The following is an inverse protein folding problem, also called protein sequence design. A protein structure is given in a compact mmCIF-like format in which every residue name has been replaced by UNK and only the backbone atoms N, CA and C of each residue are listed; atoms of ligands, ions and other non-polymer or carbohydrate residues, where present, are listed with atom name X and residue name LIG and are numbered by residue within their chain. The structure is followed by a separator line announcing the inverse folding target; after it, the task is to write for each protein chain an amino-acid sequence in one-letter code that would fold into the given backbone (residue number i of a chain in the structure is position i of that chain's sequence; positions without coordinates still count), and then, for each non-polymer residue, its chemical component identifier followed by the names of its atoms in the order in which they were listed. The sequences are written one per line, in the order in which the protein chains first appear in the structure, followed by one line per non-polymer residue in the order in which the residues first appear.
data_IF_151935071087
#
_entry.id   IF_151935071087
#
_cell.length_a   1.000
_cell.length_b   1.000
_cell.length_c   1.000
_cell.angle_alpha   90.00
_cell.angle_beta   90.00
_cell.angle_gamma   90.00
#
_symmetry.space_group_name_H-M   'P 1'
#
loop_
_entity.id
_entity.type
_entity.pdbx_description
1 polymer ?
#
# COMPACT_ATOMS: atom_id res chain seq x y z
N UNK A 1 66.69 -2.71 -16.01
CA UNK A 1 65.01 -1.92 -16.05
C UNK A 1 63.48 -3.02 -15.39
N UNK A 2 63.62 -4.18 -16.18
CA UNK A 2 62.54 -5.23 -15.69
C UNK A 2 62.26 -5.41 -14.22
N UNK A 3 63.08 -5.07 -13.21
CA UNK A 3 62.74 -5.22 -11.41
C UNK A 3 62.43 -3.52 -11.26
N UNK A 4 62.66 -2.57 -11.72
CA UNK A 4 62.23 -1.61 -11.47
C UNK A 4 60.69 -0.80 -11.94
N UNK A 5 60.44 -1.59 -13.30
CA UNK A 5 59.33 -1.66 -13.78
C UNK A 5 57.97 -2.35 -13.37
N UNK A 6 58.50 -3.88 -12.61
CA UNK A 6 57.46 -4.20 -11.59
C UNK A 6 57.14 -4.06 -10.37
N UNK A 7 58.46 -3.11 -9.82
CA UNK A 7 57.66 -2.25 -8.37
C UNK A 7 56.85 -1.14 -8.54
N UNK A 8 57.19 -0.51 -9.98
CA UNK A 8 55.82 0.65 -10.48
C UNK A 8 54.75 -0.09 -10.27
N UNK A 9 54.35 -0.89 -10.86
CA UNK A 9 53.23 -1.97 -11.29
C UNK A 9 52.64 -2.08 -10.29
N UNK A 10 53.49 -2.53 -8.72
CA UNK A 10 52.72 -3.03 -7.73
C UNK A 10 52.30 -2.14 -6.86
N UNK A 11 52.95 -0.63 -7.19
CA UNK A 11 52.88 0.73 -6.66
C UNK A 11 50.93 1.28 -6.82
N UNK A 12 50.99 0.81 -8.20
CA UNK A 12 49.71 1.12 -8.64
C UNK A 12 48.33 0.75 -8.05
N UNK A 13 48.57 -0.59 -7.49
CA UNK A 13 47.49 -1.38 -6.83
C UNK A 13 47.22 -1.18 -5.64
N UNK A 14 47.83 -0.30 -4.69
CA UNK A 14 47.64 0.25 -3.19
C UNK A 14 46.95 1.51 -3.10
N UNK A 15 46.74 2.27 -4.68
CA UNK A 15 45.54 3.60 -4.86
C UNK A 15 44.58 3.51 -5.43
N UNK A 16 43.87 2.20 -5.17
CA UNK A 16 42.41 2.15 -5.40
C UNK A 16 41.74 2.95 -4.10
N UNK A 17 41.19 3.90 -4.55
CA UNK A 17 40.49 4.67 -3.53
C UNK A 17 39.41 3.92 -3.61
N UNK A 18 39.17 3.50 -2.21
CA UNK A 18 37.99 2.75 -1.15
C UNK A 18 36.79 3.84 -1.63
N UNK A 19 36.20 3.48 -2.92
CA UNK A 19 34.74 3.97 -3.31
C UNK A 19 33.92 3.85 -2.38
N UNK A 20 33.56 4.28 -1.50
CA UNK A 20 32.72 4.56 0.06
C UNK A 20 31.30 4.82 -0.91
N UNK A 21 30.80 3.40 -1.26
CA UNK A 21 29.49 4.16 -1.92
C UNK A 21 28.88 4.51 -0.76
N UNK A 22 28.36 5.95 -0.70
CA UNK A 22 27.57 6.64 -0.02
C UNK A 22 26.65 6.12 0.26
N UNK A 23 26.47 5.09 0.90
CA UNK A 23 24.68 4.65 1.05
C UNK A 23 23.93 5.72 1.36
N UNK A 24 22.74 5.87 0.66
CA UNK A 24 21.78 6.76 0.63
C UNK A 24 21.61 6.83 2.29
N UNK A 25 21.04 8.13 2.65
CA UNK A 25 20.99 7.48 4.06
C UNK A 25 19.32 7.67 3.85
N UNK A 26 18.51 6.81 4.28
CA UNK A 26 17.19 6.31 4.24
C UNK A 26 16.23 7.16 4.28
N UNK A 27 15.38 8.07 3.46
CA UNK A 27 14.51 8.91 3.42
C UNK A 27 13.71 8.75 4.95
N UNK A 28 13.83 10.00 5.83
CA UNK A 28 13.10 10.28 6.64
C UNK A 28 11.67 9.90 6.84
N UNK A 29 11.15 9.22 7.76
CA UNK A 29 9.87 8.87 7.96
C UNK A 29 8.89 9.70 7.15
N UNK A 30 7.69 9.46 5.90
CA UNK A 30 6.89 10.25 5.45
C UNK A 30 6.21 11.37 6.44
N UNK A 31 6.35 12.78 5.80
CA UNK A 31 5.92 13.83 6.91
C UNK A 31 4.07 13.79 6.72
N UNK A 32 3.46 12.50 5.64
CA UNK A 32 2.06 12.62 5.15
C UNK A 32 1.89 10.90 5.10
N UNK A 33 0.39 10.71 5.81
CA UNK A 33 -0.23 9.83 5.39
C UNK A 33 -1.59 9.28 4.69
N UNK A 34 -1.91 8.16 4.49
CA UNK A 34 -3.41 8.18 3.70
C UNK A 34 -4.03 7.45 4.55
N UNK A 35 -5.85 7.61 4.18
CA UNK A 35 -6.49 6.82 5.36
C UNK A 35 -6.91 6.02 3.90
N UNK A 36 -6.95 4.77 4.48
CA UNK A 36 -7.36 3.69 3.62
C UNK A 36 -8.44 2.63 3.77
N UNK A 37 -9.02 2.60 3.29
CA UNK A 37 -10.44 1.19 3.85
C UNK A 37 -10.06 -0.37 3.06
N UNK A 38 -9.60 -1.21 3.70
CA UNK A 38 -8.90 -2.53 3.12
C UNK A 38 -10.68 -3.48 3.17
N UNK A 39 -11.42 -4.04 1.88
CA UNK A 39 -12.28 -4.60 2.62
C UNK A 39 -12.61 -6.01 1.94
N UNK A 40 -13.09 -6.73 2.88
CA UNK A 40 -13.38 -8.44 1.96
C UNK A 40 -14.75 -8.76 1.85
N UNK A 41 -15.73 -9.77 1.23
CA UNK A 41 -16.68 -10.11 1.44
C UNK A 41 -16.78 -11.23 0.83
N UNK A 42 -17.45 -12.25 1.36
CA UNK A 42 -18.04 -13.92 1.05
C UNK A 42 -19.13 -14.04 1.16
N UNK A 43 -19.87 -14.35 0.38
CA UNK A 43 -21.33 -14.69 0.15
C UNK A 43 -22.51 -13.95 1.06
N UNK A 44 -21.66 -12.45 1.17
CA UNK A 44 -22.23 -11.15 1.84
C UNK A 44 -22.61 -9.96 1.03
N UNK A 45 -23.60 -9.45 1.24
CA UNK A 45 -23.11 -7.89 0.63
C UNK A 45 -22.92 -7.19 1.62
N UNK A 46 -21.39 -6.43 1.27
CA UNK A 46 -21.31 -5.16 1.79
C UNK A 46 -21.33 -3.89 1.51
N UNK A 47 -21.63 -2.99 1.86
CA UNK A 47 -21.69 -1.73 1.46
C UNK A 47 -20.89 -0.96 2.58
N UNK A 48 -20.21 0.16 2.16
CA UNK A 48 -19.24 0.86 3.24
C UNK A 48 -19.50 2.35 2.82
N UNK A 49 -19.95 3.23 3.60
CA UNK A 49 -19.72 4.60 3.58
C UNK A 49 -18.91 5.56 4.22
N UNK A 50 -18.10 6.48 3.87
CA UNK A 50 -17.12 7.46 4.78
C UNK A 50 -17.90 8.76 4.95
N UNK A 51 -18.44 9.45 5.50
CA UNK A 51 -19.03 10.49 5.76
C UNK A 51 -20.13 10.65 4.83
N UNK A 52 -20.69 9.69 4.61
CA UNK A 52 -21.83 9.18 3.51
C UNK A 52 -21.26 9.71 2.23
N UNK A 53 -20.37 9.33 1.83
CA UNK A 53 -20.01 9.23 0.50
C UNK A 53 -19.58 7.68 0.40
N UNK A 54 -20.15 6.77 -0.97
CA UNK A 54 -19.97 5.99 -1.36
C UNK A 54 -18.35 5.68 -1.51
N UNK A 55 -18.05 4.50 -0.40
CA UNK A 55 -16.31 3.84 -0.43
C UNK A 55 -16.46 2.58 -1.41
N UNK A 56 -17.76 1.94 -1.09
CA UNK A 56 -18.18 0.75 -1.94
C UNK A 56 -19.63 0.43 -1.84
N UNK A 57 -20.27 -0.02 -2.99
CA UNK A 57 -21.65 -0.36 -3.41
C UNK A 57 -21.68 -1.92 -2.61
N UNK A 58 -22.97 -2.29 -2.06
CA UNK A 58 -23.27 -3.15 -1.41
C UNK A 58 -23.86 -4.07 -2.56
N UNK A 59 -23.96 -3.64 -3.92
CA UNK A 59 -25.37 -4.55 -4.82
C UNK A 59 -24.71 -5.50 -5.44
N UNK A 60 -23.63 -6.54 -4.63
CA UNK A 60 -22.69 -7.42 -5.93
C UNK A 60 -23.36 -8.12 -5.34
N UNK A 61 -23.43 -9.29 -6.53
CA UNK A 61 -23.52 -10.94 -6.21
C UNK A 61 -22.59 -11.48 -6.15
N UNK A 62 -21.07 -10.69 -6.36
CA UNK A 62 -20.01 -11.89 -6.27
C UNK A 62 -19.07 -11.49 -4.88
N UNK A 63 -18.61 -12.52 -4.83
CA UNK A 63 -17.72 -12.41 -3.55
C UNK A 63 -16.46 -10.77 -3.91
N UNK A 64 -15.58 -10.24 -3.14
CA UNK A 64 -15.14 -9.33 -3.58
C UNK A 64 -14.33 -8.85 -2.13
N UNK A 65 -12.88 -8.34 -2.82
CA UNK A 65 -11.85 -7.70 -2.05
C UNK A 65 -11.52 -6.45 -2.62
N UNK A 66 -11.01 -5.27 -2.11
CA UNK A 66 -10.36 -3.81 -2.64
C UNK A 66 -10.09 -3.24 -1.12
N UNK A 67 -9.24 -2.29 -1.70
CA UNK A 67 -8.74 -0.97 -1.59
C UNK A 67 -9.43 0.32 -1.76
N UNK A 68 -9.74 1.03 -0.71
CA UNK A 68 -10.16 2.39 -1.18
C UNK A 68 -9.39 3.34 -0.63
N UNK A 69 -8.58 4.46 -1.50
CA UNK A 69 -8.58 5.90 -0.81
C UNK A 69 -9.40 6.77 -0.06
N UNK A 70 -9.83 6.66 1.09
CA UNK A 70 -10.57 8.38 1.38
C UNK A 70 -9.93 9.42 1.86
N UNK A 71 -9.32 9.94 1.88
CA UNK A 71 -8.63 11.10 2.23
C UNK A 71 -9.62 12.29 1.74
N UNK A 72 -9.89 12.42 0.66
CA UNK A 72 -10.68 13.69 0.03
C UNK A 72 -12.44 13.11 1.10
N UNK A 73 -12.56 12.21 1.49
CA UNK A 73 -14.05 12.10 2.76
C UNK A 73 -13.43 12.25 3.91
N UNK A 74 -12.33 12.51 4.36
CA UNK A 74 -12.03 12.74 6.09
C UNK A 74 -12.00 14.72 6.20
N UNK A 75 -12.23 14.70 6.81
CA UNK A 75 -12.37 16.19 7.51
C UNK A 75 -11.96 16.27 8.91
N UNK A 76 -11.79 17.84 9.20
CA UNK A 76 -10.96 18.07 10.64
C UNK A 76 -12.00 17.63 11.39
N UNK A 77 -12.17 16.92 12.73
CA UNK A 77 -12.60 16.42 13.59
C UNK A 77 -13.51 15.05 13.50
N UNK A 78 -14.42 15.05 13.78
CA UNK A 78 -15.19 13.48 13.99
C UNK A 78 -15.54 13.26 12.51
N UNK A 79 -14.90 11.84 12.22
CA UNK A 79 -15.46 11.52 10.84
C UNK A 79 -16.17 10.36 11.18
N UNK A 80 -17.51 9.65 10.50
CA UNK A 80 -18.01 8.31 10.15
C UNK A 80 -17.87 7.33 9.53
N UNK A 81 -17.71 6.16 9.57
CA UNK A 81 -17.45 5.29 8.79
C UNK A 81 -19.18 4.41 9.20
N UNK A 82 -19.54 4.43 8.01
CA UNK A 82 -21.08 3.49 8.22
C UNK A 82 -20.82 2.10 6.95
N UNK A 83 -20.82 0.95 7.87
CA UNK A 83 -20.75 -0.34 7.24
C UNK A 83 -22.36 -1.07 7.38
N UNK A 84 -22.38 -1.43 6.55
CA UNK A 84 -24.25 -2.17 6.38
C UNK A 84 -23.72 -3.66 5.18
N UNK A 85 -24.16 -4.79 6.00
CA UNK A 85 -24.26 -6.35 5.88
C UNK A 85 -25.81 -6.45 5.27
N UNK A 86 -25.82 -7.24 4.31
CA UNK A 86 -27.11 -7.82 3.69
C UNK A 86 -27.00 -9.25 3.17
N UNK A 87 -27.85 -9.51 3.45
CA UNK A 87 -27.77 -11.20 3.24
C UNK A 87 -27.65 -11.02 1.28
N UNK A 88 -27.02 -12.30 0.99
CA UNK A 88 -27.09 -12.49 -0.13
C UNK A 88 -28.39 -13.11 -0.94
N UNK A 89 -28.92 -13.51 -1.45
CA UNK A 89 -29.96 -14.35 -2.29
C UNK A 89 -29.09 -15.74 -3.03
N UNK A 90 -28.24 -16.34 -2.09
CA UNK A 90 -27.77 -17.66 -2.58
C UNK A 90 -28.55 -18.80 -3.93
N UNK A 91 -27.98 -18.66 -4.98
CA UNK A 91 -29.00 -20.15 -5.61
C UNK A 91 -28.39 -21.44 -4.91
N UNK A 92 -29.03 -22.82 -4.81
CA UNK A 92 -28.54 -24.37 -4.86
C UNK A 92 -27.07 -24.15 -5.03
N UNK A 93 -26.70 -23.61 -6.35
CA UNK A 93 -25.67 -23.73 -7.08
C UNK A 93 -24.71 -23.19 -6.12
N UNK A 94 -24.57 -21.99 -5.48
CA UNK A 94 -23.13 -20.95 -5.01
C UNK A 94 -23.41 -21.48 -3.50
N UNK A 95 -23.78 -22.76 -3.02
CA UNK A 95 -23.61 -22.87 -1.37
C UNK A 95 -22.32 -22.99 -1.45
N UNK A 96 -21.73 -22.35 -0.77
CA UNK A 96 -19.91 -23.00 -0.61
C UNK A 96 -20.26 -23.05 0.78
N UNK A 97 -19.60 -24.27 1.37
CA UNK A 97 -19.35 -24.89 2.32
C UNK A 97 -18.59 -23.42 3.55
N UNK A 98 -18.55 -22.59 3.35
CA UNK A 98 -18.36 -21.28 3.79
C UNK A 98 -18.99 -20.70 4.37
N UNK A 99 -19.21 -19.82 5.62
CA UNK A 99 -20.16 -19.17 6.16
C UNK A 99 -19.73 -17.74 5.46
N UNK A 100 -20.98 -17.14 5.45
CA UNK A 100 -20.99 -15.14 5.18
C UNK A 100 -20.00 -14.63 6.25
N UNK A 101 -19.18 -13.99 5.77
CA UNK A 101 -18.11 -12.86 5.99
C UNK A 101 -17.73 -11.81 5.22
N UNK A 102 -17.66 -10.81 6.07
CA UNK A 102 -16.90 -9.75 6.01
C UNK A 102 -15.86 -9.27 6.61
N UNK A 103 -15.11 -8.57 6.05
CA UNK A 103 -14.18 -7.81 6.84
C UNK A 103 -13.69 -6.51 6.25
N UNK A 104 -13.22 -5.16 7.35
CA UNK A 104 -13.28 -4.26 7.09
C UNK A 104 -12.11 -3.17 7.76
N UNK A 105 -11.30 -3.17 7.05
CA UNK A 105 -9.94 -2.55 8.21
C UNK A 105 -9.83 -0.71 7.70
N UNK A 106 -9.16 -0.33 8.70
CA UNK A 106 -9.40 1.34 8.56
C UNK A 106 -7.27 1.25 8.82
N UNK A 107 -6.75 1.52 8.02
CA UNK A 107 -5.53 1.64 7.54
C UNK A 107 -4.86 3.03 7.45
N UNK A 108 -3.44 3.67 8.08
CA UNK A 108 -2.84 4.87 7.87
C UNK A 108 -1.83 4.01 6.91
N UNK A 109 -1.98 4.60 5.69
CA UNK A 109 -0.68 4.51 4.60
C UNK A 109 -0.01 5.59 4.93
N UNK A 110 1.43 5.03 4.43
CA UNK A 110 2.42 6.00 4.72
C UNK A 110 2.99 6.21 3.15
N UNK A 111 3.23 7.67 3.23
CA UNK A 111 3.68 8.42 2.12
C UNK A 111 5.03 7.91 1.42
N UNK A 112 4.84 7.66 0.03
CA UNK A 112 6.01 6.92 -0.46
C UNK A 112 5.56 5.22 -0.32
N UNK A 113 5.06 4.35 0.24
CA UNK A 113 4.35 3.13 0.17
C UNK A 113 4.11 2.54 -0.87
N UNK A 114 3.06 3.33 -1.77
CA UNK A 114 2.72 2.71 -2.82
C UNK A 114 3.44 3.03 -4.17
N UNK A 115 3.84 2.27 -5.42
CA UNK A 115 4.40 2.21 -6.40
C UNK A 115 4.24 3.21 -7.39
N UNK A 116 2.77 3.86 -7.14
CA UNK A 116 1.81 4.84 -7.74
C UNK A 116 2.40 6.42 -7.65
N UNK A 117 2.72 6.71 -6.40
CA UNK A 117 3.34 7.90 -5.75
C UNK A 117 4.21 8.87 -6.55
N UNK A 118 4.90 7.82 -7.35
CA UNK A 118 5.54 8.69 -8.51
C UNK A 118 7.10 9.01 -7.25
N UNK A 119 8.15 9.16 -7.96
CA UNK A 119 9.43 10.03 -7.49
C UNK A 119 8.97 11.18 -7.56
N UNK A 120 9.03 12.16 -6.84
CA UNK A 120 9.08 13.83 -6.78
C UNK A 120 10.09 13.75 -7.42
N UNK A 121 9.49 14.18 -9.24
CA UNK A 121 11.12 14.80 -9.82
C UNK A 121 11.45 16.23 -9.15
N UNK A 122 12.73 16.09 -8.70
CA UNK A 122 13.40 17.20 -7.66
C UNK A 122 13.07 18.63 -9.10
N UNK A 123 12.41 19.75 -8.38
CA UNK A 123 12.54 20.59 -9.13
C UNK A 123 13.51 21.75 -8.86
#
# INVERSE_FOLDING_TARGET
MKQILRYLFFSLFIIQPILSEVKPVPPGPPKEGYYIITYKSTGINLEILANGYVVRSGESIEDSSGQADINYWVIPGTNIIKIRLTERKRTKKDQTNFPPEAEVKLMLGQKGQFPDEGILLQQ
#
